data_IF_077478893040
#
_entry.id   IF_077478893040
#
_cell.length_a   1.000
_cell.length_b   1.000
_cell.length_c   1.000
_cell.angle_alpha   90.00
_cell.angle_beta   90.00
_cell.angle_gamma   90.00
#
_symmetry.space_group_name_H-M   'P 1'
#
loop_
_entity.id
_entity.type
_entity.pdbx_description
1 polymer ?
#
# COMPACT_ATOMS: atom_id res chain seq x y z
N UNK A 1 15.66 -8.74 2.38
CA UNK A 1 14.61 -8.84 3.15
C UNK A 1 13.93 -8.25 2.82
N UNK A 2 12.93 -8.49 3.75
CA UNK A 2 11.43 -8.13 4.16
C UNK A 2 11.26 -7.19 4.71
N UNK A 3 10.51 -5.85 4.98
CA UNK A 3 10.15 -4.92 5.72
C UNK A 3 9.10 -5.71 6.95
N UNK A 4 9.81 -5.49 8.42
CA UNK A 4 8.80 -6.02 9.29
C UNK A 4 8.23 -5.03 9.93
N UNK A 5 7.69 -3.69 9.40
CA UNK A 5 6.67 -2.82 9.39
C UNK A 5 6.70 -1.58 8.23
N UNK A 6 5.22 -1.25 8.31
CA UNK A 6 5.35 -0.40 7.15
C UNK A 6 5.89 1.17 6.96
N UNK A 7 6.33 1.90 6.14
CA UNK A 7 7.21 2.93 6.11
C UNK A 7 6.25 4.03 6.86
N UNK A 8 6.85 5.30 6.82
CA UNK A 8 6.29 6.00 6.87
C UNK A 8 5.28 6.81 5.91
N UNK A 9 4.56 7.39 6.23
CA UNK A 9 3.60 8.03 5.67
C UNK A 9 4.33 8.92 4.46
N UNK A 10 3.60 8.92 2.80
CA UNK A 10 4.19 9.72 2.23
C UNK A 10 3.48 10.26 1.08
N UNK A 11 3.49 11.12 0.77
CA UNK A 11 2.91 11.60 -0.70
C UNK A 11 2.97 10.65 -1.44
N UNK A 12 2.25 10.33 -2.32
CA UNK A 12 1.81 10.29 -3.92
C UNK A 12 2.00 10.72 -4.94
N UNK A 13 3.97 11.28 -4.93
CA UNK A 13 4.80 11.63 -5.77
C UNK A 13 5.44 11.07 -6.48
N UNK A 14 6.14 10.98 -8.07
CA UNK A 14 6.65 9.89 -8.50
C UNK A 14 8.29 10.35 -7.78
N UNK A 15 8.27 11.32 -6.98
CA UNK A 15 10.02 11.37 -6.10
C UNK A 15 9.85 10.51 -4.92
N UNK A 16 8.35 9.94 -4.41
CA UNK A 16 8.38 9.25 -3.34
C UNK A 16 7.92 7.31 -3.84
N UNK A 17 7.29 7.43 -5.05
CA UNK A 17 7.27 6.38 -5.39
C UNK A 17 8.28 5.57 -5.77
N UNK A 18 9.52 6.51 -6.56
CA UNK A 18 10.92 5.73 -6.88
C UNK A 18 11.37 4.78 -5.58
N UNK A 19 11.23 5.65 -4.52
CA UNK A 19 12.11 4.81 -3.38
C UNK A 19 10.77 3.54 -3.28
N UNK A 20 10.15 3.81 -3.44
CA UNK A 20 9.50 1.62 -3.04
C UNK A 20 10.11 0.65 -3.77
N UNK A 21 10.35 0.20 -3.60
CA UNK A 21 10.63 -1.20 -4.60
C UNK A 21 10.09 -2.14 -5.18
N UNK A 22 9.80 -1.92 -6.60
CA UNK A 22 9.28 -2.33 -7.76
C UNK A 22 9.59 -3.91 -8.36
N UNK A 23 10.65 -4.28 -7.32
CA UNK A 23 10.78 -6.11 -7.68
C UNK A 23 10.66 -7.14 -6.51
N UNK A 24 9.72 -6.68 -5.69
CA UNK A 24 8.94 -7.23 -4.62
C UNK A 24 7.53 -6.90 -3.98
N UNK A 25 7.41 -8.61 -4.14
CA UNK A 25 5.69 -8.33 -3.39
C UNK A 25 5.86 -7.46 -2.25
N UNK A 26 4.30 -6.84 -1.56
CA UNK A 26 4.24 -6.05 -0.79
C UNK A 26 2.49 -5.67 -0.55
N UNK A 27 2.82 -5.05 0.51
CA UNK A 27 1.15 -4.17 0.94
C UNK A 27 0.94 -2.94 0.57
N UNK A 28 0.35 -2.41 0.36
CA UNK A 28 0.32 -1.10 0.54
C UNK A 28 -1.29 -0.44 1.51
N UNK A 29 -0.70 1.30 1.72
CA UNK A 29 -2.39 1.71 2.40
C UNK A 29 -2.13 2.53 1.67
N UNK A 30 -3.15 3.31 1.35
CA UNK A 30 -3.65 4.49 0.84
C UNK A 30 -4.30 5.33 1.98
N UNK A 31 -3.99 6.85 2.23
CA UNK A 31 -4.20 7.68 3.51
C UNK A 31 -4.83 8.94 2.61
N UNK A 32 -5.65 9.53 3.63
CA UNK A 32 -5.69 11.05 3.32
C UNK A 32 -4.85 11.61 4.33
N UNK A 33 -4.93 12.86 4.48
CA UNK A 33 -4.27 13.96 5.13
C UNK A 33 -4.24 14.07 6.44
N UNK A 34 -5.71 13.32 6.98
CA UNK A 34 -5.89 13.20 8.14
C UNK A 34 -5.65 12.01 8.99
N UNK A 35 -4.87 11.36 7.80
CA UNK A 35 -4.23 9.76 8.23
C UNK A 35 -5.32 8.66 8.23
N UNK A 36 -6.79 8.82 8.24
CA UNK A 36 -7.35 8.02 7.78
C UNK A 36 -6.67 6.58 6.44
N UNK A 37 -6.92 5.09 7.01
CA UNK A 37 -6.76 4.50 5.73
C UNK A 37 -7.84 4.33 4.91
N UNK A 38 -7.84 4.91 4.04
CA UNK A 38 -9.05 4.63 2.65
C UNK A 38 -9.03 3.44 2.06
N UNK A 39 -7.44 2.67 1.76
CA UNK A 39 -7.92 1.63 0.95
C UNK A 39 -6.52 0.66 1.39
N UNK A 40 -6.44 -0.68 1.11
CA UNK A 40 -5.26 -1.26 1.72
C UNK A 40 -5.52 -2.21 0.50
N UNK A 41 -3.91 -2.30 -0.26
CA UNK A 41 -4.14 -3.56 -1.99
C UNK A 41 -2.49 -3.94 -1.47
N UNK A 42 -2.41 -5.05 -2.40
CA UNK A 42 -1.08 -5.77 -2.61
C UNK A 42 -0.59 -6.17 -4.17
N UNK A 43 0.90 -6.20 -3.82
CA UNK A 43 1.39 -6.63 -5.13
C UNK A 43 2.17 -7.70 -5.20
N UNK A 44 1.78 -8.41 -6.14
CA UNK A 44 2.14 -9.84 -6.02
C UNK A 44 3.34 -10.02 -6.53
N UNK A 45 3.59 -9.85 -7.90
CA UNK A 45 4.87 -10.01 -8.90
C UNK A 45 5.71 -8.78 -8.87
N UNK A 46 6.13 -7.91 -7.73
CA UNK A 46 6.59 -6.60 -7.90
C UNK A 46 6.58 -5.80 -8.30
N UNK A 47 5.27 -5.14 -8.25
CA UNK A 47 4.48 -3.89 -9.14
C UNK A 47 4.24 -3.09 -8.19
N UNK A 48 4.70 -3.35 -6.90
CA UNK A 48 4.51 -2.29 -5.60
C UNK A 48 4.30 -1.18 -5.78
N UNK A 49 5.31 -0.40 -6.69
CA UNK A 49 5.40 1.18 -7.17
C UNK A 49 4.28 1.48 -7.93
N UNK A 50 3.90 0.47 -8.73
CA UNK A 50 3.22 0.79 -9.96
C UNK A 50 1.06 0.58 -9.59
N UNK A 51 1.52 -0.17 -8.58
CA UNK A 51 0.29 -0.37 -7.99
C UNK A 51 0.13 0.77 -7.41
N UNK A 52 0.54 1.37 -6.63
CA UNK A 52 0.43 2.60 -5.52
C UNK A 52 -0.10 3.60 -6.70
N UNK A 53 1.07 3.64 -7.77
CA UNK A 53 0.73 5.00 -8.78
C UNK A 53 -0.97 5.12 -9.44
N UNK A 54 -1.14 4.16 -9.49
CA UNK A 54 -2.27 3.42 -10.24
C UNK A 54 -3.64 3.85 -9.34
N UNK A 55 -3.59 4.31 -8.22
CA UNK A 55 -4.10 4.72 -7.08
C UNK A 55 -4.45 6.22 -6.61
N UNK A 56 -3.66 6.95 -7.67
CA UNK A 56 -3.63 8.11 -7.28
C UNK A 56 -4.61 8.95 -7.71
N UNK A 57 -5.51 9.49 -7.12
CA UNK A 57 -6.66 10.49 -7.70
C UNK A 57 -7.43 8.91 -7.56
N UNK A 58 -7.69 7.71 -7.23
CA UNK A 58 -8.69 7.34 -7.83
C UNK A 58 -9.70 7.57 -6.43
N UNK A 59 -8.99 7.19 -4.77
CA UNK A 59 -10.14 7.78 -3.99
C UNK A 59 -10.06 8.58 -3.50
N UNK A 60 -10.93 9.42 -3.14
CA UNK A 60 -11.52 11.05 -2.74
C UNK A 60 -10.58 11.23 -1.21
N UNK A 61 -9.44 12.04 -1.47
CA UNK A 61 -8.31 12.46 -0.20
C UNK A 61 -7.49 11.33 -0.73
N UNK A 62 -7.58 10.26 -1.29
CA UNK A 62 -6.38 9.41 -1.37
C UNK A 62 -4.77 10.03 -1.96
N UNK A 63 -4.44 11.02 -0.72
CA UNK A 63 -3.05 11.44 -1.41
C UNK A 63 -1.72 10.66 -0.70
N UNK A 64 -1.85 10.12 0.14
CA UNK A 64 -0.66 9.33 1.04
C UNK A 64 -1.11 7.68 0.52
N UNK A 65 0.77 7.44 1.17
CA UNK A 65 0.66 6.14 1.15
C UNK A 65 1.59 5.70 2.22
N UNK A 66 1.77 3.88 2.74
CA UNK A 66 2.18 3.61 3.27
C UNK A 66 2.78 2.25 2.47
N UNK A 67 3.83 1.43 2.50
CA UNK A 67 4.05 0.48 2.12
C UNK A 67 4.92 -0.47 2.84
N UNK A 68 4.83 -1.83 2.49
CA UNK A 68 5.76 -2.86 3.39
C UNK A 68 5.81 -4.00 2.49
N UNK A 69 6.88 -4.18 2.47
CA UNK A 69 7.83 -5.32 0.96
C UNK A 69 7.44 -7.09 2.22
N UNK A 70 7.60 -7.90 1.33
CA UNK A 70 7.29 -9.11 1.89
C UNK A 70 8.22 -10.29 1.20
N UNK A 71 8.02 -10.77 1.85
CA UNK A 71 9.35 -11.94 1.35
C UNK A 71 8.57 -13.02 0.38
N UNK A 72 7.50 -13.34 -0.19
CA UNK A 72 6.77 -13.59 -0.97
C UNK A 72 5.40 -13.46 -0.97
N UNK A 73 4.37 -13.91 -2.15
CA UNK A 73 2.93 -13.17 -2.65
C UNK A 73 2.70 -14.04 -2.00
N UNK A 74 2.65 -14.91 -1.01
CA UNK A 74 1.80 -15.34 -0.24
C UNK A 74 1.67 -14.91 1.15
N UNK A 75 2.67 -14.35 1.64
CA UNK A 75 3.05 -13.73 3.05
C UNK A 75 2.10 -11.81 2.45
N UNK A 76 2.15 -11.45 1.06
CA UNK A 76 1.59 -10.40 0.93
C UNK A 76 0.08 -10.64 0.93
N UNK A 77 -0.55 -11.81 0.72
CA UNK A 77 -1.47 -11.94 0.39
C UNK A 77 -2.36 -11.95 2.05
N UNK A 78 -1.63 -12.93 3.28
CA UNK A 78 -1.94 -12.68 4.30
C UNK A 78 -1.49 -11.63 5.02
N UNK A 79 -0.72 -10.70 4.84
CA UNK A 79 -0.40 -9.44 5.29
C UNK A 79 -1.76 -8.01 5.10
N UNK A 80 -2.02 -8.27 3.76
CA UNK A 80 -3.34 -7.96 2.72
C UNK A 80 -4.67 -7.93 3.75
N UNK A 81 -4.77 -9.41 3.85
CA UNK A 81 -5.84 -10.12 4.49
C UNK A 81 -5.91 -9.10 6.36
N UNK A 82 -4.49 -9.33 6.62
CA UNK A 82 -5.28 -9.13 8.11
C UNK A 82 -5.26 -7.43 8.48
N UNK A 83 -4.58 -6.94 7.38
CA UNK A 83 -5.10 -5.25 7.52
C UNK A 83 -5.70 -5.22 7.25
N UNK A 84 -6.97 -5.63 6.10
CA UNK A 84 -8.39 -5.18 5.59
C UNK A 84 -8.86 -5.52 7.19
N UNK A 85 -9.14 -6.43 7.56
CA UNK A 85 -9.93 -7.21 8.56
C UNK A 85 -9.22 -6.10 10.38
N UNK A 86 -8.09 -5.59 10.15
CA UNK A 86 -8.06 -4.64 11.29
C UNK A 86 -8.18 -3.32 11.41
N UNK A 87 -8.66 -2.76 9.90
CA UNK A 87 -8.73 -1.47 9.98
C UNK A 87 -9.83 -0.94 9.08
N UNK A 88 -10.56 -2.35 8.50
CA UNK A 88 -11.77 -2.41 7.82
C UNK A 88 -11.79 -1.12 6.42
N UNK A 89 -10.82 -0.44 5.86
CA UNK A 89 -11.55 0.66 5.28
C UNK A 89 -12.39 0.65 4.32
N UNK A 90 -13.04 2.11 3.77
CA UNK A 90 -13.93 2.20 3.28
C UNK A 90 -14.09 1.85 1.96
N UNK A 91 -12.62 2.27 1.29
CA UNK A 91 -12.68 1.20 -0.34
C UNK A 91 -12.49 0.19 -0.43
N UNK A 92 -12.11 -0.82 0.49
CA UNK A 92 -12.04 -1.93 0.89
C UNK A 92 -13.14 -2.67 0.64
N UNK A 93 -14.47 -1.78 1.06
CA UNK A 93 -16.20 -2.61 1.14
C UNK A 93 -16.33 -2.86 0.04
N UNK A 94 -16.93 -3.75 -0.27
CA UNK A 94 -18.22 -4.46 -1.15
C UNK A 94 -19.54 -3.92 -0.99
#
# INVERSE_FOLDING_TARGET
>A
MAMQKFSKTMRITQANLEKVPGDKPGVYRIRNASGDILYIGKAKGGRLDDRIAEHKGEFDGGTQFQYRTTTSKEAAERLERKEIKKFDPPSNQS
#
